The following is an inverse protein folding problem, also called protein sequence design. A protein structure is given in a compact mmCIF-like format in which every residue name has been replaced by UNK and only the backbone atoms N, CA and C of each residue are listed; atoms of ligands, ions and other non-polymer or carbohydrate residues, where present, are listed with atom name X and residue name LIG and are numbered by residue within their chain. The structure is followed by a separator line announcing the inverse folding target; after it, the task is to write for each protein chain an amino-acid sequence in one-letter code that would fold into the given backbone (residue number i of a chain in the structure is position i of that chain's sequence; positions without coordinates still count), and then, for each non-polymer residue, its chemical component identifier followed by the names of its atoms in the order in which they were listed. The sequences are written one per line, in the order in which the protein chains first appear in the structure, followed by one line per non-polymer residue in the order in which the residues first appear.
data_IF_228642327043
#
_entry.id   IF_228642327043
#
_cell.length_a   1.000
_cell.length_b   1.000
_cell.length_c   1.000
_cell.angle_alpha   90.00
_cell.angle_beta   90.00
_cell.angle_gamma   90.00
#
_symmetry.space_group_name_H-M   'P 1'
#
loop_
_entity.id
_entity.type
_entity.pdbx_description
1 polymer ?
#
# COMPACT_ATOMS: atom_id res chain seq x y z
N UNK A 1 -18.47 4.20 -16.78
CA UNK A 1 -17.75 4.76 -15.69
C UNK A 1 -18.69 6.04 -15.66
N UNK A 2 -19.55 6.09 -14.56
CA UNK A 2 -20.08 7.89 -14.21
C UNK A 2 -19.37 8.07 -13.43
N UNK A 3 -18.39 8.91 -14.82
CA UNK A 3 -17.69 10.21 -13.86
C UNK A 3 -18.68 10.84 -12.52
N UNK A 4 -18.68 11.04 -11.58
CA UNK A 4 -19.14 12.37 -10.55
C UNK A 4 -18.73 13.77 -10.83
N UNK A 5 -17.76 13.70 -11.34
CA UNK A 5 -17.00 14.87 -11.52
C UNK A 5 -16.67 15.76 -13.18
N UNK A 6 -17.98 16.30 -13.30
CA UNK A 6 -18.34 16.85 -14.45
C UNK A 6 -17.01 17.78 -15.18
N UNK A 7 -16.59 17.67 -16.02
CA UNK A 7 -15.24 18.71 -16.37
C UNK A 7 -13.77 17.66 -16.16
N UNK A 8 -13.84 16.86 -15.46
CA UNK A 8 -12.67 16.39 -14.90
C UNK A 8 -12.21 15.31 -16.33
N UNK A 9 -11.34 14.81 -16.57
CA UNK A 9 -10.66 13.62 -17.74
C UNK A 9 -10.01 12.59 -16.17
N UNK A 10 -10.93 11.20 -16.35
CA UNK A 10 -9.58 10.47 -15.72
C UNK A 10 -8.50 9.67 -16.33
N UNK A 11 -7.42 9.37 -15.96
CA UNK A 11 -7.33 9.06 -14.63
C UNK A 11 -7.27 11.13 -13.86
N UNK A 12 -7.34 11.11 -12.75
CA UNK A 12 -7.13 12.48 -12.60
C UNK A 12 -5.82 12.11 -10.99
N UNK A 13 -5.05 13.20 -11.12
CA UNK A 13 -4.16 13.22 -9.68
C UNK A 13 -4.00 14.50 -9.30
N UNK A 14 -4.67 14.33 -7.96
CA UNK A 14 -5.44 15.63 -7.12
C UNK A 14 -4.62 15.66 -5.99
N UNK A 15 -4.53 17.08 -4.99
CA UNK A 15 -4.01 17.12 -4.43
C UNK A 15 -5.20 17.70 -3.49
N UNK A 16 -5.02 17.42 -1.64
CA UNK A 16 -6.27 17.93 -0.93
C UNK A 16 -5.04 18.20 0.38
N UNK A 17 -5.47 19.25 0.89
CA UNK A 17 -5.02 19.53 2.13
C UNK A 17 -5.99 19.92 3.14
N UNK A 18 -6.19 18.58 3.97
CA UNK A 18 -7.08 18.46 4.97
C UNK A 18 -6.82 19.13 6.52
N UNK A 19 -8.14 19.44 6.99
CA UNK A 19 -7.91 19.82 8.53
C UNK A 19 -7.94 19.21 9.13
N UNK A 20 -8.03 17.98 9.10
CA UNK A 20 -8.07 16.53 10.10
C UNK A 20 -9.78 16.81 10.50
N UNK A 21 -10.73 17.51 9.94
CA UNK A 21 -12.09 17.30 10.55
C UNK A 21 -13.13 17.54 9.41
N UNK A 22 -12.85 18.02 8.44
CA UNK A 22 -13.39 17.81 6.75
C UNK A 22 -13.23 16.16 6.10
N UNK A 23 -14.74 15.61 6.38
CA UNK A 23 -14.67 14.45 5.59
C UNK A 23 -14.42 14.60 4.03
N UNK A 24 -14.22 13.29 3.26
CA UNK A 24 -13.85 13.11 2.47
C UNK A 24 -15.10 12.78 1.71
N UNK A 25 -15.46 13.81 0.51
CA UNK A 25 -16.19 13.92 -0.70
C UNK A 25 -16.40 12.76 -1.75
N UNK A 26 -16.73 11.58 -0.95
CA UNK A 26 -16.87 10.62 -1.51
C UNK A 26 -17.77 10.54 -3.20
N UNK A 27 -19.04 10.99 -2.67
CA UNK A 27 -20.02 11.75 -3.77
C UNK A 27 -19.25 12.22 -5.18
N UNK A 28 -18.55 13.26 -4.87
CA UNK A 28 -18.00 13.99 -5.84
C UNK A 28 -16.56 13.48 -6.17
N UNK A 29 -15.93 12.85 -5.84
CA UNK A 29 -14.60 11.97 -5.50
C UNK A 29 -13.68 13.37 -5.55
N UNK A 30 -13.79 13.77 -4.40
CA UNK A 30 -13.10 14.67 -3.21
C UNK A 30 -12.97 16.30 -3.35
N UNK A 31 -14.28 16.42 -4.56
CA UNK A 31 -14.08 17.68 -5.11
C UNK A 31 -14.30 18.91 -4.31
N UNK A 32 -14.76 19.11 -2.84
CA UNK A 32 -14.99 19.84 -1.77
C UNK A 32 -13.36 19.65 -0.96
N UNK A 33 -12.54 18.96 -1.11
CA UNK A 33 -11.44 18.73 -0.17
C UNK A 33 -10.17 18.98 -1.49
N UNK A 34 -10.75 19.45 -2.60
CA UNK A 34 -9.37 19.59 -3.56
C UNK A 34 -8.30 20.58 -3.27
N UNK A 35 -7.52 21.07 -3.36
CA UNK A 35 -6.59 21.65 -3.40
C UNK A 35 -6.28 22.23 -4.97
N UNK A 36 -5.57 21.39 -5.41
CA UNK A 36 -5.47 21.27 -6.96
C UNK A 36 -5.22 20.13 -7.65
N UNK A 37 -5.43 19.71 -8.72
CA UNK A 37 -5.01 18.84 -9.79
C UNK A 37 -4.62 18.81 -11.25
N UNK A 38 -4.86 17.97 -11.57
CA UNK A 38 -4.63 17.63 -13.27
C UNK A 38 -4.86 16.41 -13.78
N UNK A 39 -5.77 16.08 -15.12
CA UNK A 39 -6.12 15.36 -15.96
C UNK A 39 -4.54 14.62 -16.12
N UNK A 40 -4.40 13.04 -16.09
CA UNK A 40 -3.17 12.39 -16.60
C UNK A 40 -3.66 11.64 -17.13
N UNK A 41 -4.14 11.71 -18.72
CA UNK A 41 -3.98 10.89 -19.43
C UNK A 41 -2.72 9.76 -19.88
N UNK A 42 -3.69 8.81 -19.58
CA UNK A 42 -2.03 7.73 -20.24
C UNK A 42 -1.21 7.06 -18.63
N UNK A 43 -1.23 7.90 -17.54
CA UNK A 43 -0.95 7.40 -16.64
C UNK A 43 -1.15 6.00 -15.79
N UNK A 44 -2.25 5.50 -16.39
CA UNK A 44 -2.50 4.01 -16.31
C UNK A 44 -2.34 3.37 -17.51
N UNK A 45 -1.92 2.36 -17.60
CA UNK A 45 -0.79 1.20 -18.14
C UNK A 45 -0.28 1.63 -19.13
N UNK A 46 0.74 2.85 -18.42
CA UNK A 46 1.94 3.52 -19.27
C UNK A 46 2.94 2.76 -19.09
N UNK A 47 3.79 2.63 -20.58
CA UNK A 47 4.85 1.85 -21.19
C UNK A 47 6.12 1.98 -20.03
N UNK A 48 6.04 3.31 -19.30
CA UNK A 48 7.12 3.47 -18.28
C UNK A 48 7.11 3.09 -16.93
N UNK A 49 7.95 3.44 -15.89
CA UNK A 49 7.70 3.05 -14.67
C UNK A 49 7.03 5.09 -14.59
N UNK A 50 5.55 4.68 -13.73
CA UNK A 50 5.65 6.09 -13.89
C UNK A 50 6.17 6.89 -12.28
N UNK A 51 6.42 8.02 -12.56
CA UNK A 51 7.11 8.67 -11.54
C UNK A 51 6.60 9.85 -11.08
N UNK A 52 6.48 9.94 -9.87
CA UNK A 52 5.99 11.66 -9.60
C UNK A 52 7.13 12.36 -8.73
N UNK A 53 6.75 13.85 -8.84
CA UNK A 53 7.82 14.85 -8.30
C UNK A 53 6.80 15.62 -7.28
N UNK A 54 7.02 15.53 -6.29
CA UNK A 54 6.41 16.83 -5.27
C UNK A 54 7.90 17.69 -5.02
N UNK A 55 7.56 18.75 -4.83
CA UNK A 55 8.56 19.70 -4.13
C UNK A 55 7.72 20.47 -3.55
N UNK A 56 8.34 20.60 -2.46
CA UNK A 56 7.31 21.58 -1.43
C UNK A 56 8.49 22.58 -0.72
N UNK A 57 8.52 24.12 -0.89
CA UNK A 57 8.72 25.02 -0.57
C UNK A 57 8.23 25.54 0.74
N UNK A 58 8.49 25.35 1.71
CA UNK A 58 7.78 25.64 3.27
C UNK A 58 7.24 27.61 3.04
N UNK A 59 6.02 27.67 2.91
CA UNK A 59 5.27 28.90 2.94
C UNK A 59 5.30 29.59 1.77
N UNK A 60 5.83 28.73 0.39
CA UNK A 60 5.73 29.04 -0.90
C UNK A 60 4.83 28.84 -1.67
N UNK A 61 5.26 27.52 -2.16
CA UNK A 61 4.84 26.92 -2.97
C UNK A 61 5.16 24.79 -2.72
N UNK A 62 3.54 24.19 -3.49
CA UNK A 62 3.50 22.67 -3.88
C UNK A 62 3.38 22.78 -4.94
N UNK A 63 4.23 21.72 -5.81
CA UNK A 63 4.69 21.83 -6.84
C UNK A 63 4.75 20.10 -7.23
N UNK A 64 4.01 19.92 -8.24
CA UNK A 64 3.69 18.23 -8.53
C UNK A 64 3.94 18.13 -9.92
N UNK A 65 4.96 16.93 -10.16
CA UNK A 65 4.91 16.67 -11.48
C UNK A 65 5.30 15.69 -11.87
N UNK A 66 4.96 14.88 -12.62
CA UNK A 66 5.27 13.83 -13.32
C UNK A 66 5.41 13.26 -14.48
N UNK A 67 5.71 11.98 -14.65
CA UNK A 67 6.72 11.16 -15.48
C UNK A 67 6.55 10.05 -15.87
N UNK A 68 5.39 9.92 -17.14
CA UNK A 68 4.67 8.83 -17.18
C UNK A 68 4.50 8.58 -19.16
N UNK A 69 4.48 9.75 -19.69
CA UNK A 69 4.38 9.33 -21.28
C UNK A 69 5.94 9.01 -21.92
N UNK A 70 6.62 9.88 -21.40
CA UNK A 70 8.40 9.08 -21.91
C UNK A 70 9.50 9.29 -20.72
N UNK A 71 10.23 8.56 -20.29
CA UNK A 71 11.25 8.87 -20.01
C UNK A 71 12.01 10.28 -20.01
N UNK A 72 12.22 10.61 -19.03
CA UNK A 72 12.84 11.68 -18.41
C UNK A 72 12.20 13.29 -19.10
N UNK A 73 10.83 12.91 -19.13
CA UNK A 73 9.96 14.09 -19.46
C UNK A 73 9.11 14.30 -19.04
N UNK A 74 9.11 15.50 -17.75
CA UNK A 74 8.47 16.12 -16.31
C UNK A 74 7.54 16.75 -17.03
N UNK A 75 6.08 16.22 -17.04
CA UNK A 75 5.00 16.72 -16.94
C UNK A 75 4.13 17.57 -16.44
N UNK A 76 4.34 18.90 -15.97
CA UNK A 76 3.85 19.67 -14.58
C UNK A 76 2.26 19.35 -14.67
N UNK A 77 2.21 18.98 -13.16
CA UNK A 77 0.88 18.98 -12.98
C UNK A 77 -0.09 20.01 -12.24
N UNK A 78 0.11 20.10 -11.20
CA UNK A 78 -0.08 21.71 -10.13
C UNK A 78 1.28 22.68 -9.83
N UNK A 79 1.10 23.82 -9.53
CA UNK A 79 2.01 24.27 -8.48
C UNK A 79 1.03 25.52 -8.22
N UNK A 80 1.19 24.90 -6.48
CA UNK A 80 0.25 25.82 -5.51
C UNK A 80 0.82 26.82 -4.58
N UNK A 81 0.68 28.32 -4.84
CA UNK A 81 1.47 29.17 -3.89
C UNK A 81 0.87 29.04 -2.70
N UNK A 82 1.88 29.44 -1.71
CA UNK A 82 1.13 29.90 -0.17
C UNK A 82 0.65 28.50 0.79
N UNK A 83 0.80 27.44 0.50
CA UNK A 83 0.93 25.89 0.73
C UNK A 83 1.44 26.02 2.16
N UNK A 84 0.87 26.17 3.52
CA UNK A 84 2.11 25.67 4.93
C UNK A 84 1.25 24.59 5.48
N UNK A 85 2.33 23.39 5.73
CA UNK A 85 2.53 22.44 6.28
C UNK A 85 3.24 22.57 7.26
N UNK A 86 2.58 21.51 8.26
CA UNK A 86 3.43 21.75 9.99
C UNK A 86 5.18 21.47 9.63
N UNK A 87 6.42 22.10 10.51
CA UNK A 87 7.41 21.77 10.28
C UNK A 87 7.81 20.31 10.59
N UNK A 88 7.67 19.41 11.08
CA UNK A 88 7.23 17.87 11.11
C UNK A 88 6.43 17.34 10.85
N UNK A 89 6.46 16.60 9.17
CA UNK A 89 5.53 15.45 8.73
C UNK A 89 5.88 13.95 8.41
N UNK A 90 5.19 13.26 8.18
CA UNK A 90 5.13 12.05 7.95
C UNK A 90 4.82 11.75 6.63
N UNK A 91 5.38 10.74 5.96
CA UNK A 91 5.23 10.18 4.49
C UNK A 91 4.64 8.91 4.59
N UNK A 92 3.32 9.08 3.99
CA UNK A 92 2.62 7.50 3.84
C UNK A 92 2.28 7.63 2.37
N UNK A 93 1.39 5.59 2.38
CA UNK A 93 1.29 5.32 0.92
C UNK A 93 -0.09 4.50 1.77
N UNK A 94 -1.60 5.09 0.35
CA UNK A 94 -2.31 3.76 0.80
C UNK A 94 -2.76 3.98 0.00
N UNK A 95 -3.50 2.48 -0.65
CA UNK A 95 -4.00 2.14 -1.64
C UNK A 95 -5.32 1.43 -1.51
N UNK A 96 -6.03 2.02 -2.49
CA UNK A 96 -7.68 1.54 -2.63
C UNK A 96 -7.98 0.71 -3.73
N UNK A 97 -9.03 0.02 -3.85
CA UNK A 97 -9.38 -0.84 -4.92
C UNK A 97 -10.75 -1.01 -4.86
N UNK A 98 -11.76 -0.72 -5.75
CA UNK A 98 -13.33 -0.57 -5.68
C UNK A 98 -13.41 -2.13 -6.55
N UNK A 99 -15.11 -2.00 -6.98
CA UNK A 99 -15.47 -3.67 -7.88
C UNK A 99 -14.35 -3.64 -8.83
N UNK A 100 -13.54 -2.79 -9.26
CA UNK A 100 -12.46 -3.13 -10.69
C UNK A 100 -11.27 -2.96 -9.60
N UNK A 101 -10.39 -3.66 -9.37
CA UNK A 101 -9.36 -3.67 -9.26
C UNK A 101 -8.17 -3.39 -9.96
N UNK A 102 -7.08 -2.59 -9.04
CA UNK A 102 -5.96 -2.47 -9.66
C UNK A 102 -4.55 -2.86 -8.81
N UNK A 103 -3.76 -3.02 -9.26
CA UNK A 103 -2.19 -3.19 -8.37
C UNK A 103 -1.13 -1.87 -8.02
N UNK A 104 -1.23 -1.60 -6.99
CA UNK A 104 -0.08 -0.22 -6.38
C UNK A 104 0.41 -1.13 -5.83
N UNK A 105 2.04 -0.26 -6.65
CA UNK A 105 3.05 -0.74 -6.26
C UNK A 105 4.17 0.31 -6.02
N UNK A 106 4.90 0.42 -4.71
CA UNK A 106 5.72 1.53 -4.35
C UNK A 106 6.95 0.68 -4.32
N UNK A 107 7.85 1.38 -6.44
CA UNK A 107 8.76 0.62 -6.65
C UNK A 107 9.99 1.92 -5.29
N UNK A 108 10.23 2.74 -5.52
CA UNK A 108 10.91 3.86 -4.48
C UNK A 108 10.53 4.72 -4.46
N UNK A 109 11.04 5.54 -3.37
CA UNK A 109 10.53 6.62 -2.60
C UNK A 109 12.23 7.37 -2.46
N UNK A 110 12.29 8.40 -2.89
CA UNK A 110 13.53 9.76 -2.66
C UNK A 110 13.26 11.01 -1.94
N UNK A 111 13.76 11.14 -0.96
CA UNK A 111 13.70 12.16 -0.51
C UNK A 111 15.33 13.35 -0.20
N UNK A 112 14.69 14.63 -0.52
CA UNK A 112 15.86 15.32 -0.77
C UNK A 112 15.94 16.54 -0.73
N UNK A 113 16.69 16.97 0.68
CA UNK A 113 16.66 18.92 0.81
C UNK A 113 16.76 19.41 -0.38
N UNK A 114 16.13 20.69 -0.32
CA UNK A 114 16.26 21.74 -1.68
C UNK A 114 17.47 22.33 -0.93
N UNK A 115 17.61 22.98 0.14
CA UNK A 115 18.52 23.92 0.80
C UNK A 115 20.09 23.09 1.10
N UNK A 116 20.74 22.93 0.10
CA UNK A 116 22.20 22.82 1.08
C UNK A 116 22.46 24.26 1.88
N UNK A 117 22.77 23.63 3.15
CA UNK A 117 23.70 24.41 4.14
C UNK A 117 24.85 25.46 3.18
N UNK A 118 24.45 26.51 2.77
CA UNK A 118 25.39 27.55 2.50
C UNK A 118 27.39 27.06 3.17
N UNK A 119 27.92 26.20 2.55
CA UNK A 119 29.50 26.43 3.64
C UNK A 119 29.38 24.73 3.94
N UNK A 120 28.85 23.88 3.90
CA UNK A 120 29.11 22.90 3.93
C UNK A 120 29.97 21.48 2.37
N UNK A 121 30.94 22.04 2.21
CA UNK A 121 31.02 21.00 1.14
C UNK A 121 31.40 19.53 1.53
N UNK A 122 29.97 19.12 2.31
CA UNK A 122 30.08 17.76 2.85
C UNK A 122 29.22 16.50 1.64
N UNK A 123 29.94 15.36 1.46
CA UNK A 123 29.61 14.85 0.37
C UNK A 123 28.54 14.92 0.85
N UNK A 124 27.70 14.49 -0.51
CA UNK A 124 26.02 14.04 0.05
C UNK A 124 25.91 12.55 1.14
N UNK A 125 25.98 12.51 2.06
CA UNK A 125 25.69 11.54 3.20
C UNK A 125 24.51 10.80 2.28
N UNK A 126 24.87 9.55 1.65
CA UNK A 126 23.94 8.57 0.92
C UNK A 126 23.01 8.07 2.10
N UNK A 127 22.27 8.52 2.36
CA UNK A 127 20.79 8.18 3.00
C UNK A 127 20.09 6.69 2.80
N UNK A 128 20.64 6.45 1.44
CA UNK A 128 20.20 4.99 0.76
C UNK A 128 20.87 3.96 1.30
N UNK A 129 21.82 3.85 2.52
CA UNK A 129 22.25 2.98 3.57
C UNK A 129 21.52 2.99 4.70
N UNK A 130 20.43 3.81 4.98
CA UNK A 130 19.94 3.69 6.18
C UNK A 130 18.88 2.16 5.58
N UNK A 131 19.38 1.15 5.89
CA UNK A 131 19.18 -0.31 5.78
C UNK A 131 17.87 -0.19 6.46
N UNK A 132 16.72 0.25 6.03
CA UNK A 132 15.32 -0.31 6.03
C UNK A 132 15.20 -1.66 6.11
N UNK A 133 15.37 -2.31 7.56
CA UNK A 133 15.39 -3.77 8.18
C UNK A 133 13.86 -3.75 7.89
N UNK A 134 13.76 -4.15 6.71
CA UNK A 134 12.09 -4.69 6.67
C UNK A 134 11.60 -5.11 8.12
N UNK A 135 11.30 -4.45 8.76
CA UNK A 135 10.13 -5.36 9.93
C UNK A 135 10.14 -6.40 9.61
N UNK A 136 10.91 -7.42 10.31
CA UNK A 136 9.98 -8.72 10.36
C UNK A 136 8.71 -8.64 11.18
N UNK A 137 7.88 -8.59 10.35
CA UNK A 137 6.66 -9.11 10.23
C UNK A 137 6.65 -10.03 10.14
N UNK A 138 7.17 -11.22 10.78
CA UNK A 138 7.47 -12.69 10.85
C UNK A 138 6.09 -12.75 9.88
N UNK A 139 6.36 -13.30 8.91
CA UNK A 139 5.67 -14.27 8.02
C UNK A 139 5.04 -15.21 9.04
N UNK A 140 4.11 -15.20 9.34
CA UNK A 140 3.10 -16.03 9.77
C UNK A 140 2.98 -16.50 8.50
N UNK A 141 3.73 -17.80 8.55
CA UNK A 141 3.49 -19.15 7.70
C UNK A 141 1.89 -19.64 8.01
N UNK A 142 1.10 -19.26 7.39
CA UNK A 142 0.16 -19.70 7.59
C UNK A 142 0.08 -21.14 7.29
N UNK A 143 -0.16 -21.74 8.71
CA UNK A 143 0.09 -23.28 8.90
C UNK A 143 -1.21 -23.97 7.33
N UNK A 144 0.21 -24.43 6.67
CA UNK A 144 -0.54 -24.72 5.60
C UNK A 144 -1.43 -25.76 5.58
N UNK A 145 -2.23 -25.76 4.76
CA UNK A 145 -3.38 -26.79 4.76
C UNK A 145 -3.21 -27.84 5.18
N UNK A 146 -1.93 -28.33 4.65
CA UNK A 146 -1.44 -29.88 4.96
C UNK A 146 -1.24 -30.06 6.37
N UNK A 147 -0.72 -28.42 6.75
CA UNK A 147 -1.32 -29.41 8.75
C UNK A 147 -2.88 -29.14 9.72
N UNK A 148 -3.27 -28.72 8.72
CA UNK A 148 -5.21 -29.20 8.79
C UNK A 148 -5.29 -30.23 8.62
N UNK A 149 -5.25 -30.98 7.30
CA UNK A 149 -4.97 -32.33 7.14
C UNK A 149 -4.55 -33.60 8.09
N UNK A 150 -3.13 -33.24 8.03
CA UNK A 150 -2.29 -33.82 9.38
C UNK A 150 -3.30 -34.28 10.46
N UNK A 151 -3.59 -33.24 10.91
CA UNK A 151 -4.11 -33.62 12.21
C UNK A 151 -5.75 -34.06 11.98
N UNK A 152 -6.48 -34.10 10.86
CA UNK A 152 -7.38 -34.64 10.96
C UNK A 152 -7.33 -36.09 10.33
N UNK A 153 -5.86 -36.97 9.80
CA UNK A 153 -5.90 -37.80 9.61
C UNK A 153 -5.33 -38.41 10.67
N UNK A 154 -4.79 -37.82 11.85
CA UNK A 154 -4.54 -38.08 12.98
C UNK A 154 -5.35 -38.26 14.21
N UNK A 155 -6.16 -37.93 13.69
CA UNK A 155 -7.60 -37.68 15.04
C UNK A 155 -8.33 -38.98 13.87
N UNK A 156 -8.24 -39.37 12.82
CA UNK A 156 -8.91 -40.60 12.37
C UNK A 156 -8.54 -41.83 12.72
N UNK A 157 -6.90 -42.20 12.80
CA UNK A 157 -6.32 -43.54 13.13
C UNK A 157 -6.36 -43.15 14.36
N UNK A 158 -6.91 -42.30 15.16
CA UNK A 158 -7.17 -42.45 16.93
C UNK A 158 -8.25 -43.29 17.01
N UNK A 159 -9.25 -42.54 16.42
CA UNK A 159 -10.85 -42.89 16.49
C UNK A 159 -10.83 -44.60 15.93
N UNK A 160 -10.18 -44.98 14.91
CA UNK A 160 -10.15 -46.34 14.46
C UNK A 160 -9.32 -47.42 15.35
N UNK A 161 -8.04 -47.08 15.92
CA UNK A 161 -7.53 -47.71 17.33
C UNK A 161 -8.41 -47.53 18.43
N UNK A 162 -9.16 -46.93 18.85
CA UNK A 162 -9.98 -46.75 19.80
C UNK A 162 -11.29 -47.53 19.43
N UNK A 163 -11.43 -48.11 18.55
CA UNK A 163 -12.21 -48.76 17.98
C UNK A 163 -12.25 -49.95 17.76
N UNK A 164 -11.19 -50.52 17.16
CA UNK A 164 -10.30 -52.37 17.10
C UNK A 164 -10.01 -52.03 18.23
N UNK A 165 -9.85 -51.89 19.69
CA UNK A 165 -9.38 -51.92 20.78
C UNK A 165 -10.53 -52.30 21.62
N UNK A 166 -11.34 -51.20 21.41
CA UNK A 166 -12.46 -51.75 21.88
C UNK A 166 -13.52 -53.03 21.76
N UNK A 167 -13.41 -53.42 20.28
CA UNK A 167 -13.54 -54.85 19.75
C UNK A 167 -13.27 -55.83 20.52
N UNK A 168 -11.28 -55.77 20.41
CA UNK A 168 -11.05 -56.81 20.71
C UNK A 168 -11.23 -56.75 22.05
N UNK A 169 -11.25 -55.97 23.23
CA UNK A 169 -11.46 -56.16 24.33
C UNK A 169 -12.79 -56.52 24.45
N UNK A 170 -13.74 -56.45 23.90
CA UNK A 170 -15.01 -56.59 24.03
C UNK A 170 -15.36 -58.18 23.64
N UNK A 171 -14.21 -58.60 22.84
CA UNK A 171 -14.20 -60.21 22.29
C UNK A 171 -13.62 -61.00 23.38
N UNK A 172 -12.23 -60.65 23.98
CA UNK A 172 -11.46 -61.03 25.17
C UNK A 172 -12.59 -61.10 26.35
N UNK A 173 -13.30 -60.45 26.49
CA UNK A 173 -14.30 -60.73 27.72
C UNK A 173 -15.45 -61.71 27.39
N UNK A 174 -15.88 -62.10 26.53
CA UNK A 174 -17.13 -63.04 26.21
C UNK A 174 -15.97 -64.32 26.36
N UNK A 175 -14.90 -64.40 25.58
CA UNK A 175 -14.03 -65.52 25.86
C UNK A 175 -13.57 -66.48 27.29
N UNK A 176 -13.59 -65.27 28.11
CA UNK A 176 -13.38 -65.58 29.96
C UNK A 176 -14.66 -66.18 30.71
N UNK A 177 -16.09 -66.59 29.74
CA UNK A 177 -17.34 -66.51 30.37
C UNK A 177 -17.39 -68.03 29.97
N UNK A 178 -16.51 -69.05 29.63
CA UNK A 178 -16.77 -70.20 29.38
C UNK A 178 -15.98 -70.99 29.83
#
# INVERSE_FOLDING_TARGET
YKNNRPGVVFPYVMAMLGDGKTVYDQAHDGKANELAGCSARGLRNANIPTKARVTYFQEKSLKVELMYKKEDEWTPCFDVPGVKLPGVTYLGFSAETGELSDNHDIIKVETKNLYSPSGAAGTPKDYSKSAYKPNQYAKKEGGGWGWFFLKFVLFGLALTGAYVGFTVYRANRRRDRF
#
